data_IF_772480908983
#
_entry.id   IF_772480908983
#
_cell.length_a   1.000
_cell.length_b   1.000
_cell.length_c   1.000
_cell.angle_alpha   90.00
_cell.angle_beta   90.00
_cell.angle_gamma   90.00
#
_symmetry.space_group_name_H-M   'P 1'
#
loop_
_entity.id
_entity.type
_entity.pdbx_description
1 polymer ?
#
# COMPACT_ATOMS: atom_id res chain seq x y z
N UNK A 1 1.21 -78.32 29.77
CA UNK A 1 0.45 -77.83 29.08
C UNK A 1 -0.70 -76.59 30.03
N UNK A 2 -0.06 -75.12 29.54
CA UNK A 2 -0.45 -74.11 30.01
C UNK A 2 -1.18 -73.29 29.28
N UNK A 3 -2.31 -72.88 29.04
CA UNK A 3 -3.46 -72.23 28.65
C UNK A 3 -3.07 -70.59 29.30
N UNK A 4 -3.05 -70.11 28.31
CA UNK A 4 -2.65 -68.27 28.63
C UNK A 4 -4.24 -67.95 28.14
N UNK A 5 -5.04 -67.41 29.43
CA UNK A 5 -6.30 -66.91 29.33
C UNK A 5 -6.01 -65.49 28.95
N UNK A 6 -6.02 -64.60 28.20
CA UNK A 6 -5.88 -62.87 28.06
C UNK A 6 -6.90 -62.74 28.53
N UNK A 7 -7.37 -62.26 29.81
CA UNK A 7 -8.45 -61.39 30.41
C UNK A 7 -8.62 -59.96 29.27
N UNK A 8 -9.62 -59.70 28.79
CA UNK A 8 -10.30 -58.74 28.48
C UNK A 8 -10.51 -57.47 29.62
N UNK A 9 -10.00 -56.89 29.87
CA UNK A 9 -10.32 -55.83 30.77
C UNK A 9 -11.63 -54.95 30.62
N UNK A 10 -12.82 -55.82 30.68
CA UNK A 10 -14.37 -55.27 30.77
C UNK A 10 -14.33 -54.14 31.65
N UNK A 11 -13.93 -53.06 31.69
CA UNK A 11 -14.44 -51.93 32.38
C UNK A 11 -15.57 -51.43 32.36
N UNK A 12 -16.58 -51.01 33.96
CA UNK A 12 -17.93 -51.07 33.79
C UNK A 12 -18.44 -50.25 32.54
N UNK A 13 -19.33 -50.40 31.71
CA UNK A 13 -19.70 -49.58 31.01
C UNK A 13 -19.80 -47.63 31.44
N UNK A 14 -20.19 -47.59 32.26
CA UNK A 14 -19.98 -46.35 33.50
C UNK A 14 -18.58 -45.52 33.28
N UNK A 15 -17.21 -46.11 33.58
CA UNK A 15 -16.56 -46.21 33.54
C UNK A 15 -15.79 -45.61 32.32
N UNK A 16 -16.49 -45.71 31.14
CA UNK A 16 -16.01 -45.57 29.94
C UNK A 16 -16.97 -44.72 29.41
N UNK A 17 -18.40 -44.28 29.93
CA UNK A 17 -19.02 -43.25 29.33
C UNK A 17 -18.31 -42.08 30.00
N UNK A 18 -17.90 -42.04 31.25
CA UNK A 18 -17.55 -41.04 32.32
C UNK A 18 -15.88 -40.62 32.09
N UNK A 19 -15.54 -41.50 31.31
CA UNK A 19 -14.53 -41.26 30.79
C UNK A 19 -14.23 -40.61 29.93
N UNK A 20 -15.30 -40.45 28.47
CA UNK A 20 -15.92 -40.20 27.52
C UNK A 20 -16.62 -38.62 27.50
N UNK A 21 -16.91 -38.28 28.20
CA UNK A 21 -17.41 -36.89 28.32
C UNK A 21 -16.79 -36.03 29.08
N UNK A 22 -15.36 -36.82 30.13
CA UNK A 22 -14.51 -35.91 30.66
C UNK A 22 -13.32 -35.53 29.45
N UNK A 23 -13.41 -36.70 28.04
CA UNK A 23 -12.65 -36.21 27.36
C UNK A 23 -13.43 -35.39 26.00
N UNK A 24 -14.30 -35.15 26.24
CA UNK A 24 -15.34 -34.09 25.19
C UNK A 24 -15.19 -32.75 25.62
N UNK A 25 -15.43 -32.91 27.29
CA UNK A 25 -15.54 -31.19 28.04
C UNK A 25 -14.40 -30.76 27.44
N UNK A 26 -13.17 -31.41 28.24
CA UNK A 26 -11.60 -31.17 27.35
C UNK A 26 -11.35 -30.83 26.51
N UNK A 27 -11.86 -31.65 25.51
CA UNK A 27 -11.80 -30.85 24.10
C UNK A 27 -12.17 -29.58 23.91
N UNK A 28 -13.85 -29.47 24.09
CA UNK A 28 -14.24 -28.76 23.93
C UNK A 28 -13.37 -26.87 24.62
N UNK A 29 -13.52 -26.74 26.03
CA UNK A 29 -12.69 -26.15 26.72
C UNK A 29 -11.14 -25.57 26.17
N UNK A 30 -10.83 -26.68 25.45
CA UNK A 30 -9.68 -26.20 24.71
C UNK A 30 -9.65 -25.50 23.14
N UNK A 31 -10.92 -25.81 22.53
CA UNK A 31 -11.33 -24.91 21.23
C UNK A 31 -11.12 -23.32 21.37
N UNK A 32 -10.82 -22.96 20.95
CA UNK A 32 -10.50 -21.65 20.73
C UNK A 32 -11.75 -20.94 20.12
N UNK A 33 -13.14 -21.41 20.44
CA UNK A 33 -14.69 -21.61 20.01
C UNK A 33 -15.31 -21.32 21.09
N UNK A 34 -16.14 -20.49 21.87
CA UNK A 34 -17.51 -20.33 22.31
C UNK A 34 -18.17 -21.40 21.76
N UNK A 35 -18.93 -22.36 22.76
CA UNK A 35 -19.66 -23.21 22.84
C UNK A 35 -20.60 -23.40 23.88
N UNK A 36 -21.96 -23.09 23.38
CA UNK A 36 -23.18 -23.55 24.63
C UNK A 36 -24.41 -24.19 23.53
N UNK A 37 -25.21 -24.79 24.72
CA UNK A 37 -26.16 -25.65 24.36
C UNK A 37 -27.37 -25.28 25.34
N UNK A 38 -28.32 -25.44 24.38
CA UNK A 38 -29.84 -25.00 24.93
C UNK A 38 -30.93 -26.01 25.06
N UNK A 39 -31.40 -26.20 25.32
CA UNK A 39 -32.65 -27.20 25.81
C UNK A 39 -33.60 -26.63 25.45
N UNK A 40 -34.62 -27.07 23.77
CA UNK A 40 -35.40 -26.38 23.17
C UNK A 40 -36.58 -26.58 24.29
N UNK A 41 -36.90 -27.56 24.45
CA UNK A 41 -38.33 -28.15 25.22
C UNK A 41 -38.44 -27.23 26.54
N UNK A 42 -37.34 -27.29 27.05
CA UNK A 42 -37.52 -26.28 28.82
C UNK A 42 -36.69 -24.82 28.74
N UNK A 43 -37.67 -24.00 27.73
CA UNK A 43 -37.88 -22.32 27.80
C UNK A 43 -36.54 -21.91 27.16
N UNK A 44 -35.12 -22.92 26.11
CA UNK A 44 -34.21 -22.71 25.95
C UNK A 44 -33.16 -22.35 27.17
N UNK A 45 -33.49 -23.22 28.24
CA UNK A 45 -32.23 -23.17 29.20
C UNK A 45 -30.97 -23.41 28.68
N UNK A 46 -30.17 -22.89 29.47
CA UNK A 46 -28.54 -23.48 28.90
C UNK A 46 -28.20 -24.99 29.68
N UNK A 47 -28.10 -25.72 29.26
CA UNK A 47 -27.52 -27.12 29.70
C UNK A 47 -25.75 -27.14 29.58
N UNK A 48 -25.07 -26.35 28.25
CA UNK A 48 -23.76 -26.43 28.74
C UNK A 48 -23.31 -24.80 28.04
N UNK A 49 -22.34 -24.81 28.53
CA UNK A 49 -20.95 -23.62 28.45
C UNK A 49 -19.87 -23.67 28.72
N UNK A 50 -18.82 -23.41 27.54
CA UNK A 50 -17.53 -23.64 27.74
C UNK A 50 -16.63 -22.83 28.29
N UNK A 51 -14.93 -23.12 28.24
CA UNK A 51 -14.56 -22.52 29.15
C UNK A 51 -14.37 -21.16 28.37
N UNK A 52 -14.65 -21.17 27.18
CA UNK A 52 -14.41 -19.88 25.89
C UNK A 52 -15.50 -18.58 26.39
N UNK A 53 -16.57 -19.55 26.49
CA UNK A 53 -17.84 -18.46 26.85
C UNK A 53 -17.63 -18.09 28.01
N UNK A 54 -17.27 -18.10 29.04
CA UNK A 54 -16.66 -17.97 30.44
C UNK A 54 -15.77 -16.90 30.77
N UNK A 55 -14.54 -17.02 29.63
CA UNK A 55 -13.33 -16.08 29.25
C UNK A 55 -14.12 -14.87 28.11
N UNK A 56 -15.02 -14.94 27.37
CA UNK A 56 -15.39 -13.71 26.63
C UNK A 56 -16.26 -12.76 27.36
N UNK A 57 -17.32 -13.61 28.20
CA UNK A 57 -18.68 -13.02 29.05
C UNK A 57 -18.64 -12.42 29.91
N UNK A 58 -17.56 -13.01 30.88
CA UNK A 58 -17.05 -13.41 32.50
C UNK A 58 -17.88 -14.05 33.52
N UNK A 59 -19.04 -14.67 32.70
CA UNK A 59 -20.00 -15.32 33.55
C UNK A 59 -19.72 -16.82 33.40
N UNK A 60 -19.64 -17.48 34.70
CA UNK A 60 -19.18 -18.78 34.89
C UNK A 60 -20.25 -19.53 34.36
N UNK A 61 -19.72 -21.32 34.05
CA UNK A 61 -20.62 -22.50 33.88
C UNK A 61 -21.51 -22.46 34.74
N UNK A 62 -21.59 -22.26 36.14
CA UNK A 62 -22.32 -22.42 37.54
C UNK A 62 -23.47 -21.35 37.63
N UNK A 63 -23.41 -20.01 37.17
CA UNK A 63 -24.56 -19.06 36.79
C UNK A 63 -25.23 -19.35 35.82
N UNK A 64 -24.75 -19.97 34.45
CA UNK A 64 -25.67 -20.42 33.62
C UNK A 64 -26.58 -21.09 33.41
N UNK A 65 -26.02 -22.29 33.65
CA UNK A 65 -26.26 -23.65 34.16
C UNK A 65 -27.70 -23.62 34.18
N UNK A 66 -28.79 -23.72 33.86
CA UNK A 66 -30.21 -23.70 34.32
C UNK A 66 -30.92 -22.60 33.88
N UNK A 67 -29.98 -21.77 33.64
CA UNK A 67 -30.59 -20.53 33.25
C UNK A 67 -30.99 -19.96 31.76
N UNK A 68 -32.09 -18.96 31.41
CA UNK A 68 -32.54 -18.54 30.21
C UNK A 68 -31.78 -17.34 29.66
N UNK A 69 -31.58 -16.57 28.60
CA UNK A 69 -31.43 -15.48 28.67
C UNK A 69 -31.97 -14.07 29.27
N UNK A 70 -33.09 -14.60 30.01
CA UNK A 70 -33.80 -13.27 30.50
C UNK A 70 -33.40 -13.11 31.67
N UNK A 71 -32.85 -14.23 32.25
CA UNK A 71 -32.52 -14.75 33.50
C UNK A 71 -30.82 -14.21 33.77
N UNK A 72 -29.98 -13.90 32.70
CA UNK A 72 -28.86 -13.60 32.66
C UNK A 72 -28.15 -12.00 32.70
N UNK A 73 -27.53 -11.37 32.94
CA UNK A 73 -27.48 -9.96 32.67
C UNK A 73 -25.65 -10.10 32.33
N UNK A 74 -25.67 -10.00 30.68
CA UNK A 74 -23.96 -9.95 29.87
C UNK A 74 -24.32 -9.36 29.08
N UNK A 75 -23.04 -8.49 28.66
CA UNK A 75 -23.52 -7.99 27.09
C UNK A 75 -23.42 -8.70 26.23
N UNK A 76 -24.35 -9.16 25.17
CA UNK A 76 -24.79 -9.42 24.14
C UNK A 76 -24.96 -8.92 23.25
N UNK A 77 -24.73 -10.08 21.95
CA UNK A 77 -25.13 -9.00 20.55
C UNK A 77 -26.21 -8.37 20.21
N UNK A 78 -27.33 -8.99 20.94
CA UNK A 78 -28.62 -8.20 20.73
C UNK A 78 -29.55 -8.88 22.17
N UNK A 79 -30.65 -7.90 22.24
CA UNK A 79 -31.27 -7.93 23.79
C UNK A 79 -31.91 -9.64 23.53
N UNK A 80 -32.19 -9.89 24.86
CA UNK A 80 -33.04 -11.94 25.07
C UNK A 80 -34.19 -11.81 24.49
N UNK A 81 -35.39 -11.01 24.15
CA UNK A 81 -36.08 -11.14 22.89
C UNK A 81 -35.93 -11.52 21.77
N UNK A 82 -34.62 -10.77 21.18
CA UNK A 82 -34.55 -11.21 20.02
C UNK A 82 -33.25 -12.19 19.66
N UNK A 83 -32.88 -12.87 20.95
CA UNK A 83 -32.33 -14.43 20.71
C UNK A 83 -33.04 -14.94 21.03
N UNK A 84 -34.05 -15.10 21.63
CA UNK A 84 -35.13 -16.19 21.94
C UNK A 84 -36.45 -16.24 20.57
N UNK A 85 -36.02 -15.50 20.23
CA UNK A 85 -36.84 -15.37 18.13
C UNK A 85 -36.07 -16.40 17.47
N UNK A 86 -34.50 -15.95 17.37
CA UNK A 86 -33.70 -16.34 16.40
C UNK A 86 -33.42 -18.19 17.13
N UNK A 87 -33.86 -18.23 18.14
CA UNK A 87 -33.72 -19.84 18.44
C UNK A 87 -34.59 -20.67 18.29
N UNK A 88 -35.77 -20.06 18.26
CA UNK A 88 -37.29 -20.80 17.69
C UNK A 88 -37.00 -20.83 16.42
N UNK A 89 -36.19 -19.75 15.48
CA UNK A 89 -36.56 -20.01 14.25
C UNK A 89 -35.62 -21.16 13.86
N UNK A 90 -34.55 -21.03 14.47
CA UNK A 90 -33.53 -22.03 14.12
C UNK A 90 -34.14 -23.78 14.76
N UNK A 91 -34.82 -23.76 15.65
CA UNK A 91 -35.76 -25.35 15.97
C UNK A 91 -36.78 -25.25 15.15
N UNK A 92 -37.72 -24.03 14.80
CA UNK A 92 -38.92 -24.39 13.99
C UNK A 92 -38.79 -24.62 12.15
N UNK A 93 -37.62 -23.90 11.70
CA UNK A 93 -37.17 -24.28 10.27
C UNK A 93 -35.71 -25.14 10.18
N UNK A 94 -35.50 -25.86 11.16
CA UNK A 94 -34.56 -27.09 11.08
C UNK A 94 -33.02 -26.55 10.56
N UNK A 95 -33.06 -24.96 10.07
CA UNK A 95 -31.88 -24.47 10.11
C UNK A 95 -30.68 -23.81 10.65
N UNK A 96 -29.88 -23.87 9.71
CA UNK A 96 -28.46 -23.24 10.39
C UNK A 96 -28.54 -21.99 10.47
N UNK A 97 -28.68 -20.69 11.29
CA UNK A 97 -27.98 -19.30 11.32
C UNK A 97 -26.87 -18.85 11.67
N UNK A 98 -26.26 -18.17 10.76
CA UNK A 98 -25.10 -17.24 11.01
C UNK A 98 -25.25 -15.47 11.25
N UNK A 99 -24.76 -14.83 12.09
CA UNK A 99 -24.87 -13.78 12.22
C UNK A 99 -23.43 -13.43 13.17
N UNK A 100 -23.31 -12.02 12.83
CA UNK A 100 -22.12 -11.27 13.35
C UNK A 100 -22.31 -9.99 14.69
N UNK A 101 -21.78 -9.66 15.18
CA UNK A 101 -22.06 -8.56 15.91
C UNK A 101 -21.05 -8.11 16.95
N UNK A 102 -20.84 -6.91 17.73
CA UNK A 102 -19.98 -6.48 18.55
C UNK A 102 -20.32 -7.02 20.37
N UNK A 103 -19.57 -7.29 21.18
CA UNK A 103 -19.40 -7.57 22.79
C UNK A 103 -18.89 -6.92 23.43
N UNK A 104 -18.49 -6.31 24.43
CA UNK A 104 -17.51 -6.15 24.88
C UNK A 104 -17.11 -7.20 26.02
N UNK A 105 -15.98 -7.68 26.13
CA UNK A 105 -15.58 -8.84 27.01
C UNK A 105 -15.75 -8.67 28.53
N UNK A 106 -15.18 -9.79 29.14
CA UNK A 106 -15.36 -9.31 30.74
C UNK A 106 -14.11 -8.78 31.34
N UNK A 107 -13.49 -8.07 30.43
CA UNK A 107 -12.50 -6.63 31.09
C UNK A 107 -12.69 -5.46 30.34
N UNK A 108 -14.34 -5.32 29.66
CA UNK A 108 -14.82 -4.28 28.50
C UNK A 108 -13.81 -3.67 27.32
N UNK A 109 -13.19 -4.94 26.63
CA UNK A 109 -12.69 -4.60 25.73
C UNK A 109 -13.56 -5.55 24.40
N UNK A 110 -13.97 -4.25 23.51
CA UNK A 110 -14.82 -4.90 22.07
C UNK A 110 -13.98 -5.92 21.01
N UNK A 111 -14.93 -6.59 21.03
CA UNK A 111 -15.08 -7.95 20.67
C UNK A 111 -15.75 -7.85 19.25
N UNK A 112 -15.60 -8.57 17.95
CA UNK A 112 -16.24 -8.77 16.70
C UNK A 112 -16.19 -10.23 16.91
N UNK A 113 -17.85 -10.74 16.66
CA UNK A 113 -18.07 -12.01 17.25
C UNK A 113 -19.12 -12.85 15.91
N UNK A 114 -18.98 -13.81 15.32
CA UNK A 114 -19.41 -14.48 14.64
C UNK A 114 -20.22 -15.44 15.59
N UNK A 115 -21.23 -15.45 15.34
CA UNK A 115 -21.91 -16.72 16.13
C UNK A 115 -23.14 -17.40 14.68
N UNK A 116 -23.01 -19.05 15.07
CA UNK A 116 -23.41 -19.78 14.13
C UNK A 116 -24.59 -20.93 14.94
N UNK A 117 -25.78 -20.52 14.92
CA UNK A 117 -26.39 -21.52 15.61
C UNK A 117 -27.49 -22.53 14.88
N UNK A 118 -27.42 -24.12 15.16
CA UNK A 118 -27.81 -24.82 14.43
C UNK A 118 -28.73 -25.98 15.42
N UNK A 119 -30.05 -26.22 14.81
CA UNK A 119 -30.54 -27.57 15.92
C UNK A 119 -29.65 -28.68 15.94
N UNK A 120 -29.97 -29.97 16.95
CA UNK A 120 -29.41 -31.06 17.26
C UNK A 120 -30.15 -32.23 18.00
N UNK A 121 -30.01 -33.15 17.95
CA UNK A 121 -30.83 -33.71 18.61
C UNK A 121 -29.87 -34.75 19.39
N UNK A 122 -30.79 -35.10 20.22
CA UNK A 122 -30.04 -36.38 21.19
C UNK A 122 -30.52 -37.88 20.76
N UNK A 123 -29.92 -39.10 20.96
CA UNK A 123 -29.79 -40.47 20.44
C UNK A 123 -31.34 -40.57 21.11
N UNK A 124 -32.26 -39.79 22.53
CA UNK A 124 -33.71 -40.07 22.72
C UNK A 124 -34.87 -39.76 21.94
N UNK A 125 -34.49 -38.02 20.94
CA UNK A 125 -34.91 -38.07 20.39
C UNK A 125 -35.10 -36.00 20.59
N UNK A 126 -34.53 -35.78 21.92
CA UNK A 126 -34.68 -34.69 22.36
C UNK A 126 -34.00 -33.48 21.60
N UNK A 127 -34.82 -32.64 21.48
CA UNK A 127 -34.24 -31.67 20.76
C UNK A 127 -33.11 -30.37 21.26
N UNK A 128 -32.16 -29.86 21.13
CA UNK A 128 -31.32 -29.24 21.15
C UNK A 128 -31.13 -28.08 20.47
N UNK A 129 -30.99 -26.68 20.96
CA UNK A 129 -29.99 -25.74 20.04
C UNK A 129 -28.35 -25.42 20.51
N UNK A 130 -27.60 -25.73 19.28
CA UNK A 130 -26.33 -25.61 19.68
C UNK A 130 -25.91 -24.32 19.17
N UNK A 131 -25.14 -23.22 19.98
CA UNK A 131 -24.60 -22.39 19.34
C UNK A 131 -22.87 -22.34 19.24
N UNK A 132 -22.21 -21.93 18.40
CA UNK A 132 -20.73 -21.84 18.25
C UNK A 132 -20.70 -20.08 18.46
N UNK A 133 -19.92 -19.66 18.82
CA UNK A 133 -19.33 -18.13 19.00
C UNK A 133 -17.82 -18.13 18.78
N UNK A 134 -17.47 -17.73 17.65
CA UNK A 134 -15.96 -17.68 17.04
C UNK A 134 -15.71 -15.56 17.22
N UNK A 135 -14.18 -15.43 18.03
CA UNK A 135 -13.97 -14.17 17.93
C UNK A 135 -13.11 -14.15 16.78
N UNK A 136 -13.45 -13.27 16.29
CA UNK A 136 -12.79 -12.57 14.65
C UNK A 136 -12.57 -11.17 14.39
N UNK A 137 -11.97 -10.85 15.49
CA UNK A 137 -11.85 -9.40 16.01
C UNK A 137 -10.36 -9.24 15.47
N UNK A 138 -9.18 -9.85 15.43
CA UNK A 138 -8.05 -9.66 14.80
C UNK A 138 -8.06 -9.68 13.95
N UNK A 139 -8.67 -11.03 12.37
CA UNK A 139 -9.39 -10.82 11.77
C UNK A 139 -9.74 -9.68 10.69
N UNK A 140 -11.17 -9.43 11.31
CA UNK A 140 -11.33 -7.99 11.05
C UNK A 140 -10.58 -6.91 10.83
N UNK A 141 -9.43 -6.94 11.84
CA UNK A 141 -9.23 -5.83 12.24
C UNK A 141 -7.69 -5.62 10.96
N UNK A 142 -7.32 -6.90 10.74
CA UNK A 142 -6.36 -6.95 9.74
C UNK A 142 -6.81 -6.63 8.61
N UNK A 143 -8.15 -7.52 7.52
CA UNK A 143 -9.00 -7.39 6.47
C UNK A 143 -8.95 -5.91 6.65
N UNK A 144 -9.45 -4.54 7.49
CA UNK A 144 -9.89 -3.28 7.76
C UNK A 144 -9.05 -2.66 7.21
N UNK A 145 -7.33 -3.23 7.65
CA UNK A 145 -6.81 -2.46 7.67
C UNK A 145 -5.78 -2.31 5.99
N UNK A 146 -6.15 -3.80 5.75
CA UNK A 146 -5.32 -4.40 4.26
C UNK A 146 -6.05 -3.34 3.42
N UNK A 147 -8.02 -3.65 3.47
CA UNK A 147 -8.28 -2.31 2.64
C UNK A 147 -8.23 -1.17 2.70
N UNK A 148 -7.72 -0.64 4.09
CA UNK A 148 -7.54 0.87 3.99
C UNK A 148 -6.61 1.31 3.55
N UNK A 149 -4.94 0.21 3.70
CA UNK A 149 -4.14 0.55 3.12
C UNK A 149 -4.35 0.78 1.33
N UNK A 150 -5.23 -0.39 0.68
CA UNK A 150 -4.94 -0.81 -0.38
C UNK A 150 -5.73 0.71 -1.33
N UNK A 151 -7.03 1.41 -0.24
CA UNK A 151 -7.42 2.30 -0.94
C UNK A 151 -6.60 3.32 -0.91
N UNK A 152 -5.69 3.73 0.10
CA UNK A 152 -4.51 4.68 0.37
C UNK A 152 -3.89 4.92 -0.60
N UNK A 153 -3.19 3.45 -0.81
CA UNK A 153 -2.18 3.49 -2.24
C UNK A 153 -2.54 3.89 -3.37
N UNK A 154 -3.82 3.32 -3.58
CA UNK A 154 -4.55 3.63 -5.15
C UNK A 154 -4.93 4.89 -5.13
N UNK A 155 -5.26 5.77 -3.99
CA UNK A 155 -5.27 7.02 -3.65
C UNK A 155 -3.98 7.70 -4.15
N UNK A 156 -3.37 7.83 -4.02
CA UNK A 156 -1.44 8.19 -3.67
C UNK A 156 -0.98 7.80 -5.11
N UNK A 157 -1.59 6.84 -5.82
CA UNK A 157 -0.92 6.33 -6.67
C UNK A 157 -1.59 7.38 -8.42
N UNK A 158 -3.36 7.64 -8.21
CA UNK A 158 -3.88 8.71 -8.89
C UNK A 158 -3.34 9.72 -9.35
N UNK A 159 -3.47 10.55 -7.86
CA UNK A 159 -3.16 11.81 -7.45
C UNK A 159 -1.62 11.95 -7.92
N UNK A 160 -0.37 11.47 -8.02
CA UNK A 160 0.80 11.39 -8.76
C UNK A 160 0.55 11.38 -10.05
N UNK A 161 -0.20 10.50 -10.94
CA UNK A 161 0.04 10.05 -12.20
C UNK A 161 0.95 8.93 -12.18
N UNK A 162 1.18 7.78 -11.25
CA UNK A 162 1.92 6.63 -10.93
C UNK A 162 1.17 5.34 -11.52
N UNK A 163 2.22 4.96 -12.15
CA UNK A 163 1.57 3.62 -12.86
C UNK A 163 2.70 2.69 -12.42
N UNK A 164 1.87 1.51 -12.03
CA UNK A 164 2.86 0.46 -11.40
C UNK A 164 2.85 -0.52 -12.54
N UNK A 165 4.00 -2.00 -12.56
CA UNK A 165 3.92 -2.87 -13.39
C UNK A 165 4.37 -3.68 -12.84
N UNK A 166 4.61 -5.36 -13.00
CA UNK A 166 4.90 -6.00 -12.99
C UNK A 166 5.52 -7.00 -14.29
N UNK A 167 6.95 -7.23 -14.23
CA UNK A 167 7.64 -7.90 -15.24
C UNK A 167 7.84 -9.37 -14.79
N UNK A 168 7.67 -10.38 -15.77
CA UNK A 168 7.51 -11.61 -14.98
C UNK A 168 9.07 -12.06 -16.51
N UNK A 169 9.87 -11.96 -15.98
CA UNK A 169 11.02 -12.81 -16.56
C UNK A 169 10.95 -13.86 -16.96
N UNK A 170 11.24 -14.36 -18.12
CA UNK A 170 11.78 -15.48 -18.49
C UNK A 170 13.21 -15.71 -18.35
N UNK A 171 13.85 -16.60 -17.51
CA UNK A 171 15.20 -17.09 -17.00
C UNK A 171 15.58 -17.69 -18.25
N UNK A 172 14.84 -18.46 -18.92
CA UNK A 172 15.96 -19.40 -19.75
C UNK A 172 15.73 -18.79 -21.30
N UNK A 173 14.86 -17.47 -21.37
CA UNK A 173 15.02 -16.95 -22.95
C UNK A 173 16.06 -17.08 -23.89
N UNK A 174 15.57 -17.17 -24.82
CA UNK A 174 17.03 -16.82 -26.09
C UNK A 174 16.89 -15.91 -26.70
N UNK A 175 15.72 -15.19 -26.45
CA UNK A 175 15.52 -13.64 -27.23
C UNK A 175 15.89 -12.29 -26.20
N UNK A 176 16.97 -12.20 -25.42
CA UNK A 176 17.69 -11.09 -24.73
C UNK A 176 16.36 -10.54 -23.98
N UNK A 177 15.08 -11.56 -23.33
CA UNK A 177 14.06 -11.21 -22.44
C UNK A 177 13.39 -10.28 -22.96
N UNK A 178 12.99 -10.75 -24.42
CA UNK A 178 11.94 -10.11 -25.15
C UNK A 178 10.53 -11.20 -25.21
N UNK A 179 10.17 -12.18 -25.01
CA UNK A 179 9.44 -13.14 -24.11
C UNK A 179 8.80 -12.79 -23.19
N UNK A 180 9.53 -11.80 -22.36
CA UNK A 180 9.25 -11.61 -20.81
C UNK A 180 7.53 -10.79 -20.88
N UNK A 181 6.76 -11.03 -20.00
CA UNK A 181 5.12 -10.49 -19.99
C UNK A 181 5.07 -9.39 -18.59
N UNK A 182 4.65 -7.91 -18.99
CA UNK A 182 4.37 -6.78 -18.61
C UNK A 182 2.89 -6.71 -17.76
N UNK A 183 2.80 -7.30 -16.63
CA UNK A 183 1.37 -6.86 -16.28
C UNK A 183 1.30 -5.39 -15.63
N UNK A 184 0.34 -4.53 -16.53
CA UNK A 184 0.40 -3.66 -15.93
C UNK A 184 -1.33 -3.58 -15.63
N UNK A 185 -1.77 -1.95 -14.72
CA UNK A 185 -3.03 -1.55 -14.75
C UNK A 185 -3.65 -1.22 -16.30
N UNK A 186 -5.19 -1.25 -15.98
CA UNK A 186 -5.41 -1.17 -17.62
C UNK A 186 -5.65 0.40 -17.34
N UNK A 187 -5.34 1.36 -18.21
CA UNK A 187 -5.14 3.05 -18.94
C UNK A 187 -6.76 3.37 -19.18
N UNK A 188 -7.82 2.34 -19.80
CA UNK A 188 -8.47 3.05 -20.58
C UNK A 188 -9.30 3.23 -19.41
N UNK A 189 -10.50 4.36 -19.01
CA UNK A 189 -11.25 4.98 -18.61
C UNK A 189 -12.14 3.91 -17.93
N UNK A 190 -12.79 3.84 -16.39
CA UNK A 190 -13.59 2.67 -16.11
C UNK A 190 -13.14 1.80 -16.01
N UNK A 191 -11.41 1.13 -16.30
CA UNK A 191 -11.06 0.11 -16.48
C UNK A 191 -9.71 -0.21 -15.42
N UNK A 192 -9.31 0.73 -14.63
CA UNK A 192 -8.19 1.39 -14.27
C UNK A 192 -7.42 0.34 -13.01
N UNK A 193 -9.08 -0.48 -12.46
CA UNK A 193 -8.59 -1.70 -11.52
C UNK A 193 -7.80 -3.24 -12.18
N UNK A 194 -8.37 -3.27 -13.70
CA UNK A 194 -8.53 -4.78 -14.82
C UNK A 194 -6.35 -4.45 -14.60
N UNK A 195 -5.85 -5.83 -14.21
CA UNK A 195 -4.45 -5.68 -14.96
C UNK A 195 -4.51 -6.71 -16.55
N UNK A 196 -3.89 -5.81 -17.09
CA UNK A 196 -3.41 -6.72 -18.66
C UNK A 196 -2.07 -7.04 -18.59
N UNK A 197 -2.08 -7.93 -19.25
CA UNK A 197 -0.93 -8.84 -19.70
C UNK A 197 -0.04 -8.20 -21.28
N UNK A 198 0.77 -7.46 -21.25
CA UNK A 198 1.10 -6.82 -22.63
C UNK A 198 2.78 -7.60 -22.44
N UNK A 199 3.41 -8.39 -23.94
CA UNK A 199 4.70 -8.48 -24.34
C UNK A 199 5.28 -7.23 -24.10
N UNK A 200 6.89 -7.81 -23.70
CA UNK A 200 8.13 -6.94 -23.46
C UNK A 200 8.18 -5.73 -25.07
N UNK A 201 8.01 -6.41 -25.83
CA UNK A 201 8.23 -5.55 -27.34
C UNK A 201 7.42 -4.64 -27.34
N UNK A 202 5.98 -5.04 -27.33
CA UNK A 202 4.67 -3.99 -27.06
C UNK A 202 4.61 -2.96 -26.02
N UNK A 203 5.63 -3.00 -24.95
CA UNK A 203 5.67 -2.06 -24.02
C UNK A 203 6.20 -0.97 -23.98
N UNK A 204 8.07 -1.56 -24.61
CA UNK A 204 8.89 -1.40 -24.75
C UNK A 204 8.51 -0.12 -26.16
N UNK A 205 7.79 -0.44 -26.63
CA UNK A 205 7.54 0.67 -27.97
C UNK A 205 6.92 1.40 -27.88
N UNK A 206 6.46 2.10 -26.48
CA UNK A 206 6.35 3.37 -26.35
C UNK A 206 7.07 3.57 -25.86
N UNK A 207 8.35 3.68 -25.62
CA UNK A 207 9.56 4.58 -25.67
C UNK A 207 10.06 5.39 -26.93
N UNK A 208 9.94 6.87 -26.44
CA UNK A 208 10.50 7.14 -27.77
C UNK A 208 11.86 7.11 -28.16
N UNK A 209 12.38 7.01 -29.40
CA UNK A 209 13.25 5.73 -30.39
C UNK A 209 13.92 6.69 -30.04
N UNK A 210 14.81 7.95 -29.30
CA UNK A 210 16.34 7.99 -29.14
C UNK A 210 16.41 7.60 -27.24
N UNK A 211 15.51 7.56 -26.71
CA UNK A 211 15.41 6.49 -25.54
C UNK A 211 15.79 5.42 -25.21
N UNK A 212 15.51 5.02 -26.51
CA UNK A 212 15.02 3.12 -26.37
C UNK A 212 16.47 2.24 -26.22
N UNK A 213 17.53 2.55 -26.95
CA UNK A 213 18.58 1.92 -26.65
C UNK A 213 19.17 1.81 -25.14
N UNK A 214 19.07 3.13 -24.13
CA UNK A 214 19.39 2.99 -23.00
C UNK A 214 18.57 2.47 -21.83
N UNK A 215 16.71 2.47 -22.77
CA UNK A 215 16.05 1.72 -21.36
C UNK A 215 16.53 0.10 -21.81
N UNK A 216 16.63 0.10 -23.08
CA UNK A 216 16.50 -1.68 -23.09
C UNK A 216 17.70 -2.41 -22.66
N UNK A 217 19.13 -1.52 -22.53
CA UNK A 217 20.16 -1.88 -22.13
C UNK A 217 20.02 -2.07 -20.33
N UNK A 218 19.56 -0.88 -19.59
CA UNK A 218 18.82 -1.09 -18.66
C UNK A 218 18.16 -2.17 -18.27
N UNK A 219 17.24 -2.12 -19.30
CA UNK A 219 16.28 -3.71 -18.88
C UNK A 219 16.84 -4.87 -19.35
N UNK A 220 18.10 -4.95 -19.68
CA UNK A 220 19.11 -5.92 -19.91
C UNK A 220 19.54 -6.65 -18.71
N UNK A 221 20.46 -5.24 -18.22
CA UNK A 221 21.31 -5.76 -16.94
C UNK A 221 19.93 -5.91 -15.85
N UNK A 222 19.36 -5.45 -15.79
CA UNK A 222 18.30 -5.49 -14.48
C UNK A 222 17.74 -7.25 -14.53
N UNK A 223 17.28 -7.83 -15.98
CA UNK A 223 16.80 -8.95 -16.27
C UNK A 223 17.91 -10.43 -15.75
N UNK A 224 19.08 -9.92 -16.17
CA UNK A 224 20.42 -10.55 -15.62
C UNK A 224 20.67 -11.09 -14.43
N UNK A 225 20.11 -9.72 -13.61
CA UNK A 225 20.94 -9.78 -12.25
C UNK A 225 22.16 -8.90 -11.96
N UNK A 226 22.19 -8.01 -13.22
CA UNK A 226 23.79 -7.60 -13.03
C UNK A 226 24.03 -6.58 -12.36
N UNK A 227 21.94 -5.36 -12.13
CA UNK A 227 21.95 -4.54 -11.53
C UNK A 227 20.89 -5.29 -10.83
N UNK A 228 20.91 -4.60 -9.47
CA UNK A 228 19.45 -4.70 -8.89
C UNK A 228 18.02 -3.68 -8.47
N UNK A 229 18.32 -2.92 -9.42
CA UNK A 229 17.36 -1.96 -9.39
C UNK A 229 18.02 -0.92 -10.45
N UNK A 230 16.87 0.17 -11.05
CA UNK A 230 17.11 1.06 -12.52
C UNK A 230 16.31 2.31 -11.87
N UNK A 231 16.74 3.54 -12.42
CA UNK A 231 15.83 4.89 -12.46
C UNK A 231 16.02 5.45 -13.73
N UNK A 232 15.40 5.45 -14.45
CA UNK A 232 15.93 6.50 -15.50
C UNK A 232 14.56 7.31 -15.74
N UNK A 233 14.99 8.31 -16.45
CA UNK A 233 14.17 9.49 -17.10
C UNK A 233 14.02 9.19 -18.66
N UNK A 234 12.66 9.27 -19.45
CA UNK A 234 12.51 8.65 -21.04
C UNK A 234 11.41 9.11 -20.91
N UNK A 235 11.26 9.70 -22.66
CA UNK A 235 10.11 9.91 -23.31
C UNK A 235 8.89 8.60 -23.22
N UNK A 236 7.67 8.92 -23.05
CA UNK A 236 6.67 7.51 -23.46
C UNK A 236 5.05 7.91 -23.69
N UNK A 237 5.13 7.49 -24.92
CA UNK A 237 3.72 7.73 -25.33
C UNK A 237 2.69 6.34 -24.89
N UNK A 238 1.39 6.45 -24.32
CA UNK A 238 0.63 5.20 -24.20
C UNK A 238 -0.75 5.81 -24.99
N UNK A 239 -1.12 4.40 -25.24
CA UNK A 239 -1.95 4.43 -26.26
C UNK A 239 -3.60 5.23 -26.37
N UNK A 240 -4.13 6.02 -27.12
CA UNK A 240 -4.70 7.22 -27.22
C UNK A 240 -4.02 8.67 -26.47
N UNK A 241 -2.99 8.78 -26.39
CA UNK A 241 -1.98 10.31 -26.37
C UNK A 241 -1.27 10.45 -27.61
N UNK A 242 -1.82 11.71 -28.13
CA UNK A 242 -1.10 12.15 -29.00
C UNK A 242 0.58 12.43 -29.38
N UNK A 243 1.04 12.69 -28.40
CA UNK A 243 2.64 13.51 -27.87
C UNK A 243 3.10 12.18 -26.79
N UNK A 244 4.57 12.29 -26.79
CA UNK A 244 5.11 11.68 -25.80
C UNK A 244 5.50 12.69 -24.08
N UNK A 245 5.05 11.88 -23.29
CA UNK A 245 5.20 12.47 -22.03
C UNK A 245 6.68 12.25 -21.30
N UNK A 246 7.22 12.90 -20.56
CA UNK A 246 8.49 12.93 -19.47
C UNK A 246 7.59 12.00 -18.27
N UNK A 247 8.73 10.87 -18.52
CA UNK A 247 8.46 10.14 -17.04
C UNK A 247 9.76 9.54 -16.54
N UNK A 248 9.55 9.43 -15.24
CA UNK A 248 10.81 8.80 -14.54
C UNK A 248 10.41 7.63 -14.26
N UNK A 249 11.15 6.37 -14.72
CA UNK A 249 10.91 4.89 -14.58
C UNK A 249 11.89 3.95 -13.95
N UNK A 250 11.32 4.16 -12.39
CA UNK A 250 11.71 2.89 -11.46
C UNK A 250 11.39 1.53 -11.95
N UNK A 251 12.42 0.61 -11.72
CA UNK A 251 12.12 -0.93 -11.65
C UNK A 251 13.54 -1.77 -10.63
N UNK A 252 13.03 -2.60 -9.79
CA UNK A 252 13.76 -3.31 -8.87
C UNK A 252 13.28 -4.72 -8.94
N UNK A 253 14.29 -5.87 -9.23
CA UNK A 253 13.98 -7.05 -8.98
C UNK A 253 13.61 -7.47 -7.39
N UNK A 254 12.29 -7.84 -7.44
CA UNK A 254 11.67 -8.51 -6.63
C UNK A 254 11.70 -9.57 -5.88
N UNK A 255 11.78 -10.75 -7.05
CA UNK A 255 12.09 -12.33 -6.46
C UNK A 255 12.53 -13.11 -7.61
N UNK A 256 13.46 -14.16 -7.28
CA UNK A 256 14.71 -14.57 -8.19
C UNK A 256 14.51 -16.17 -7.73
N UNK A 257 14.92 -17.00 -8.84
CA UNK A 257 14.74 -18.12 -8.49
C UNK A 257 15.56 -18.48 -7.35
N UNK A 258 15.42 -20.13 -6.88
CA UNK A 258 16.79 -20.95 -6.81
C UNK A 258 18.15 -20.84 -6.79
N UNK A 259 18.20 -20.76 -8.39
CA UNK A 259 19.80 -20.43 -9.14
C UNK A 259 19.95 -19.22 -8.40
N UNK A 260 19.58 -18.10 -8.04
CA UNK A 260 19.44 -16.48 -8.41
C UNK A 260 19.11 -15.94 -9.86
N UNK A 261 18.20 -16.48 -10.40
CA UNK A 261 18.11 -16.17 -11.73
C UNK A 261 16.79 -15.30 -11.28
N UNK A 262 16.83 -14.12 -12.36
CA UNK A 262 15.77 -12.95 -11.68
C UNK A 262 14.15 -13.41 -12.57
N UNK A 263 13.37 -13.31 -11.47
CA UNK A 263 11.74 -14.25 -11.76
C UNK A 263 11.05 -13.19 -12.13
N UNK A 264 10.86 -11.91 -11.05
CA UNK A 264 10.10 -10.88 -11.27
C UNK A 264 10.76 -9.72 -10.45
N UNK A 265 10.53 -8.68 -12.30
CA UNK A 265 10.47 -7.02 -11.40
C UNK A 265 9.25 -6.39 -11.14
N UNK A 266 9.53 -5.71 -10.15
CA UNK A 266 8.57 -4.22 -9.64
C UNK A 266 9.15 -3.16 -10.33
N UNK A 267 8.53 -2.70 -11.34
CA UNK A 267 8.29 -1.32 -11.91
C UNK A 267 7.51 -0.27 -11.60
N UNK A 268 7.79 1.09 -11.34
CA UNK A 268 6.99 2.25 -11.15
C UNK A 268 7.48 3.62 -12.42
N UNK A 269 6.03 4.06 -13.30
CA UNK A 269 6.48 5.40 -13.68
C UNK A 269 5.87 6.38 -13.01
N UNK A 270 6.39 7.89 -12.89
CA UNK A 270 5.73 8.93 -12.19
C UNK A 270 5.99 10.05 -13.61
N UNK A 271 5.02 10.99 -13.40
CA UNK A 271 5.00 11.73 -14.63
C UNK A 271 5.76 12.72 -14.06
N UNK A 272 6.67 13.30 -14.87
CA UNK A 272 7.31 14.23 -14.48
C UNK A 272 7.57 15.41 -15.45
N UNK A 273 6.93 15.19 -16.23
CA UNK A 273 6.57 16.54 -17.46
C UNK A 273 6.39 18.38 -16.74
N UNK A 274 5.70 18.17 -15.84
CA UNK A 274 5.96 19.90 -14.85
C UNK A 274 7.19 20.15 -14.53
N UNK A 275 7.82 19.11 -13.99
CA UNK A 275 9.53 19.29 -13.46
C UNK A 275 9.95 19.65 -14.44
N UNK A 276 10.18 18.74 -15.72
CA UNK A 276 11.13 19.09 -16.70
C UNK A 276 10.42 20.66 -17.63
N UNK A 277 9.00 20.80 -17.27
CA UNK A 277 8.95 22.35 -17.87
C UNK A 277 9.40 23.13 -17.03
N UNK A 278 9.66 23.35 -15.67
CA UNK A 278 9.98 24.08 -15.16
C UNK A 278 11.76 24.18 -15.08
N UNK A 279 12.26 23.12 -15.13
CA UNK A 279 13.77 23.03 -15.58
C UNK A 279 14.22 23.78 -16.35
N UNK A 280 13.80 23.21 -17.97
CA UNK A 280 13.71 24.02 -18.94
C UNK A 280 13.29 25.88 -18.83
N UNK A 281 12.26 26.24 -18.36
CA UNK A 281 11.94 28.05 -17.69
C UNK A 281 13.39 28.24 -17.16
N UNK A 282 13.83 27.90 -16.11
CA UNK A 282 15.12 28.09 -15.39
C UNK A 282 16.42 28.36 -15.91
N UNK A 283 16.41 27.16 -17.15
CA UNK A 283 17.47 27.44 -17.87
C UNK A 283 17.85 28.58 -18.50
N UNK A 284 16.56 28.83 -19.37
CA UNK A 284 16.17 30.02 -20.40
C UNK A 284 16.25 31.42 -19.46
N UNK A 285 16.06 31.86 -18.13
CA UNK A 285 15.74 32.65 -17.09
C UNK A 285 17.13 32.46 -16.72
N UNK A 286 18.25 31.62 -16.29
CA UNK A 286 19.28 31.96 -16.47
C UNK A 286 20.18 32.35 -17.26
N UNK A 287 19.95 31.52 -18.61
CA UNK A 287 20.71 32.16 -19.62
C UNK A 287 20.58 33.64 -19.99
N UNK A 288 19.16 34.07 -20.02
CA UNK A 288 18.89 35.85 -20.36
C UNK A 288 19.47 36.26 -19.17
N UNK A 289 19.77 35.60 -17.94
CA UNK A 289 20.48 36.86 -16.85
C UNK A 289 22.00 36.87 -16.94
N UNK A 290 22.36 36.03 -17.30
CA UNK A 290 24.23 35.68 -17.89
C UNK A 290 24.36 36.71 -19.17
N UNK A 291 23.24 36.81 -20.16
CA UNK A 291 23.36 37.48 -21.51
C UNK A 291 23.48 38.76 -20.61
N UNK A 292 22.43 39.10 -20.29
CA UNK A 292 21.91 40.66 -19.33
C UNK A 292 23.71 41.23 -18.24
N UNK A 293 23.93 40.26 -17.85
CA UNK A 293 24.96 40.96 -17.14
C UNK A 293 26.38 40.97 -17.79
N UNK A 294 26.28 40.16 -19.06
CA UNK A 294 27.50 40.15 -20.08
C UNK A 294 27.71 41.89 -20.33
N UNK A 295 26.24 41.74 -21.43
CA UNK A 295 25.80 43.31 -21.86
C UNK A 295 26.42 44.04 -20.62
N UNK A 296 25.85 44.49 -19.39
CA UNK A 296 25.70 45.19 -18.80
C UNK A 296 27.47 45.55 -18.32
N UNK A 297 28.31 44.34 -18.03
CA UNK A 297 29.96 44.58 -17.93
C UNK A 297 30.35 45.16 -19.36
N UNK A 298 29.95 45.03 -20.79
CA UNK A 298 30.24 45.24 -21.83
C UNK A 298 30.30 46.99 -21.64
N UNK A 299 29.08 47.71 -21.44
CA UNK A 299 28.54 49.03 -21.42
C UNK A 299 29.07 49.53 -20.15
N UNK A 300 29.25 49.09 -19.06
CA UNK A 300 30.60 49.89 -18.03
C UNK A 300 32.05 50.10 -18.24
N UNK A 301 32.24 49.44 -19.15
CA UNK A 301 33.72 48.82 -19.71
C UNK A 301 33.74 49.99 -20.87
N UNK A 302 32.80 50.14 -21.59
CA UNK A 302 32.76 51.23 -23.13
C UNK A 302 32.56 52.84 -22.42
N UNK A 303 31.40 52.85 -21.55
CA UNK A 303 31.19 54.16 -21.05
C UNK A 303 32.61 54.46 -20.05
N UNK A 304 33.19 53.67 -19.35
CA UNK A 304 34.51 54.07 -18.46
C UNK A 304 35.66 54.41 -19.29
N UNK A 305 35.81 53.69 -20.99
CA UNK A 305 36.67 54.01 -22.14
C UNK A 305 36.23 55.73 -22.50
N UNK A 306 34.87 55.57 -22.59
CA UNK A 306 34.36 56.87 -23.22
C UNK A 306 34.42 58.45 -22.28
N UNK A 307 34.13 58.03 -20.88
CA UNK A 307 34.49 58.84 -19.74
C UNK A 307 35.95 59.53 -19.76
N UNK A 308 36.74 58.45 -20.14
CA UNK A 308 38.01 58.42 -19.40
C UNK A 308 38.87 59.24 -20.35
N UNK A 309 38.54 59.68 -22.01
CA UNK A 309 38.95 59.98 -23.03
C UNK A 309 38.86 61.34 -22.47
N UNK A 310 37.67 62.13 -22.29
CA UNK A 310 37.69 63.44 -21.90
C UNK A 310 38.39 64.05 -20.71
N UNK A 311 38.19 63.24 -19.97
CA UNK A 311 38.39 63.60 -18.89
C UNK A 311 40.02 63.35 -18.87
N UNK A 312 40.89 62.40 -19.05
CA UNK A 312 41.94 63.01 -19.82
C UNK A 312 42.54 64.23 -20.00
N UNK A 313 42.17 64.65 -21.12
CA UNK A 313 42.25 65.61 -22.27
C UNK A 313 41.86 67.06 -21.21
N UNK A 314 41.13 67.01 -20.21
CA UNK A 314 40.32 68.50 -19.64
C UNK A 314 41.85 68.21 -18.42
N UNK A 315 42.13 67.33 -17.75
CA UNK A 315 42.95 67.18 -16.96
C UNK A 315 44.43 67.69 -17.40
N UNK A 316 44.79 67.00 -18.70
CA UNK A 316 46.11 67.29 -19.51
C UNK A 316 46.39 68.64 -19.59
N UNK A 317 44.83 69.19 -20.42
CA UNK A 317 44.62 70.84 -20.66
C UNK A 317 44.82 71.75 -19.37
N UNK A 318 44.35 71.23 -18.06
CA UNK A 318 44.65 71.99 -17.33
C UNK A 318 45.98 71.90 -16.15
N UNK A 319 46.54 70.71 -16.12
CA UNK A 319 48.00 70.97 -16.40
C UNK A 319 48.38 71.79 -16.95
N UNK A 320 48.64 71.73 -18.16
CA UNK A 320 49.34 72.74 -19.27
C UNK A 320 48.92 74.05 -19.01
N UNK A 321 48.31 74.38 -18.59
CA UNK A 321 47.75 75.76 -18.26
C UNK A 321 48.01 76.57 -16.94
N UNK A 322 48.56 75.42 -16.02
CA UNK A 322 49.33 75.90 -14.75
C UNK A 322 50.03 76.12 -14.67
N UNK A 323 51.31 75.51 -15.73
CA UNK A 323 52.79 75.49 -16.16
C UNK A 323 52.75 76.15 -17.19
N UNK A 324 52.34 76.89 -17.74
CA UNK A 324 52.19 78.23 -19.10
C UNK A 324 52.72 79.01 -18.38
N UNK A 325 53.90 79.64 -18.60
CA UNK A 325 54.68 80.82 -18.45
C UNK A 325 54.40 81.89 -19.25
N UNK A 326 53.25 82.49 -20.31
CA UNK A 326 52.98 83.46 -20.52
C UNK A 326 51.19 83.36 -20.90
N UNK A 327 50.74 84.49 -21.43
CA UNK A 327 49.34 84.54 -21.44
C UNK A 327 48.82 84.57 -22.39
N UNK A 328 49.87 84.23 -23.48
CA UNK A 328 49.59 84.02 -24.91
C UNK A 328 49.45 82.36 -24.93
N UNK A 329 50.21 81.40 -24.48
CA UNK A 329 50.08 80.01 -24.12
C UNK A 329 48.74 79.43 -23.40
N UNK A 330 48.85 80.37 -22.67
CA UNK A 330 47.16 79.59 -21.65
C UNK A 330 46.26 79.94 -22.65
N UNK A 331 46.27 81.02 -23.77
CA UNK A 331 45.19 81.12 -24.33
C UNK A 331 45.22 80.28 -25.40
N UNK A 332 46.32 79.99 -26.21
CA UNK A 332 46.50 78.64 -26.87
C UNK A 332 45.90 77.42 -26.72
N UNK A 333 46.34 77.01 -25.31
CA UNK A 333 45.38 75.80 -24.41
C UNK A 333 44.54 75.65 -24.55
N UNK A 334 43.66 77.47 -23.77
CA UNK A 334 42.38 77.31 -23.82
C UNK A 334 41.78 77.08 -25.55
N UNK A 335 41.98 77.85 -26.34
CA UNK A 335 41.38 77.27 -27.52
C UNK A 335 41.39 75.87 -28.25
N UNK A 336 42.56 75.01 -27.94
CA UNK A 336 42.11 73.38 -28.32
C UNK A 336 41.67 72.84 -27.34
N UNK A 337 41.30 73.41 -26.05
CA UNK A 337 40.05 72.62 -25.07
C UNK A 337 38.94 72.79 -25.43
N UNK A 338 38.78 73.75 -25.90
CA UNK A 338 37.08 73.22 -26.51
C UNK A 338 36.90 72.61 -28.13
N UNK A 339 38.19 72.63 -28.46
CA UNK A 339 38.20 71.82 -30.10
C UNK A 339 37.57 70.56 -29.74
N UNK A 340 38.41 69.91 -28.78
CA UNK A 340 38.05 68.42 -28.74
C UNK A 340 37.39 68.37 -27.11
#
# INVERSE_FOLDING_TARGET
MGGIYGGKDIRPISQKQDSLHGLINTILDKLPLGVFVKDAEDGFRYLYWNRFMEEITGIGTEEVEGHNDFELSFDAIMPAEERLGLDRDVMETGRTIEFSGKISDAYGIPKDIEVTKFPIALSNGKPLLLALWRDVTVRNKMENTLRRSQVLTKMALHSNDIRLCSIFVNPDSKRNYDDSVVQVNNWLPGKEDELVDISWPRFAARVHPDDRERHDEAFRKLCSGEISEMKIELRVKYPGMDHYHWRESSATVYERDERGRVLVILGCTINIQERKGQELNLEEAKHKAELADKMKSKYLADMSHEIRTPLNAITGFSELMAFADSDEERREYYAVSYTH
#
